data_IF_973525804861
#
_entry.id   IF_973525804861
#
_cell.length_a   1.000
_cell.length_b   1.000
_cell.length_c   1.000
_cell.angle_alpha   90.00
_cell.angle_beta   90.00
_cell.angle_gamma   90.00
#
_symmetry.space_group_name_H-M   'P 1'
#
loop_
_entity.id
_entity.type
_entity.pdbx_description
1 polymer ?
#
# COMPACT_ATOMS: atom_id res chain seq x y z
N UNK A 1 -24.47 3.07 -4.87
CA UNK A 1 -23.49 1.96 -4.74
C UNK A 1 -22.48 2.39 -5.84
N UNK A 2 -22.77 2.47 -6.87
CA UNK A 2 -21.18 2.54 -8.10
C UNK A 2 -19.94 3.77 -7.35
N UNK A 3 -20.50 4.38 -6.63
CA UNK A 3 -19.82 5.67 -6.38
C UNK A 3 -18.87 4.63 -4.78
N UNK A 4 -19.19 4.16 -4.09
CA UNK A 4 -18.64 2.72 -3.08
C UNK A 4 -17.77 2.06 -3.77
N UNK A 5 -18.30 1.53 -4.89
CA UNK A 5 -17.16 0.59 -5.28
C UNK A 5 -15.84 1.19 -6.09
N UNK A 6 -15.84 2.42 -6.24
CA UNK A 6 -14.71 3.18 -7.17
C UNK A 6 -13.91 3.42 -5.96
N UNK A 7 -14.28 3.98 -4.50
CA UNK A 7 -13.58 4.40 -3.61
C UNK A 7 -12.65 3.03 -3.01
N UNK A 8 -13.45 1.99 -2.86
CA UNK A 8 -13.26 0.63 -2.65
C UNK A 8 -11.94 -0.27 -3.49
N UNK A 9 -12.38 0.16 -4.83
CA UNK A 9 -11.56 -0.15 -6.00
C UNK A 9 -10.01 0.38 -6.06
N UNK A 10 -10.53 1.95 -5.68
CA UNK A 10 -9.08 2.80 -5.35
C UNK A 10 -7.99 2.23 -4.39
N UNK A 11 -8.45 2.03 -3.16
CA UNK A 11 -7.86 1.42 -2.36
C UNK A 11 -7.25 0.20 -2.27
N UNK A 12 -8.12 -1.04 -2.54
CA UNK A 12 -7.63 -2.15 -2.78
C UNK A 12 -6.67 -2.48 -4.33
N UNK A 13 -6.72 -1.19 -5.49
CA UNK A 13 -6.14 -1.11 -6.48
C UNK A 13 -4.36 -0.63 -5.69
N UNK A 14 -4.52 0.10 -5.04
CA UNK A 14 -3.19 0.56 -4.44
C UNK A 14 -2.71 -0.41 -3.68
N UNK A 15 -3.56 -0.88 -2.81
CA UNK A 15 -2.49 -2.52 -2.48
C UNK A 15 -2.06 -3.30 -2.95
N UNK A 16 -3.13 -3.76 -4.26
CA UNK A 16 -2.37 -4.62 -5.42
C UNK A 16 -1.52 -4.04 -6.24
N UNK A 17 -1.33 -3.04 -6.48
CA UNK A 17 -0.48 -2.28 -7.26
C UNK A 17 0.88 -2.08 -6.78
N UNK A 18 0.65 -1.77 -5.16
CA UNK A 18 1.99 -1.80 -4.18
C UNK A 18 2.82 -3.64 -4.18
N UNK A 19 1.50 -4.37 -3.91
CA UNK A 19 2.37 -5.59 -3.77
C UNK A 19 2.79 -6.27 -4.92
N UNK A 20 2.13 -6.07 -6.30
CA UNK A 20 2.59 -6.47 -7.29
C UNK A 20 3.76 -5.75 -7.70
N UNK A 21 4.21 -4.40 -7.67
CA UNK A 21 5.49 -3.91 -8.13
C UNK A 21 6.98 -4.28 -7.04
N UNK A 22 6.34 -4.25 -5.92
CA UNK A 22 7.45 -4.47 -5.28
C UNK A 22 8.37 -5.60 -5.51
N UNK A 23 8.20 -6.19 -6.28
CA UNK A 23 8.72 -7.91 -6.59
C UNK A 23 9.76 -7.07 -7.84
N UNK A 24 9.24 -6.54 -8.49
CA UNK A 24 10.31 -5.48 -9.33
C UNK A 24 11.02 -4.05 -9.11
N UNK A 25 10.90 -4.14 -7.71
CA UNK A 25 12.07 -2.91 -7.07
C UNK A 25 13.22 -2.73 -7.53
N UNK A 26 13.39 -1.61 -7.90
CA UNK A 26 15.19 -0.97 -8.72
C UNK A 26 15.75 -1.95 -9.32
N UNK A 27 14.54 -2.53 -10.46
CA UNK A 27 14.98 -3.16 -11.74
C UNK A 27 14.76 -2.15 -13.09
N UNK A 28 15.37 -2.15 -13.26
CA UNK A 28 15.75 -1.47 -15.18
C UNK A 28 14.22 -2.27 -15.95
N UNK A 29 13.49 -1.73 -16.41
CA UNK A 29 12.66 -1.84 -17.74
C UNK A 29 13.41 -2.41 -18.64
N UNK A 30 12.77 -4.08 -18.56
CA UNK A 30 13.17 -4.79 -20.17
C UNK A 30 14.39 -5.79 -19.46
N UNK A 31 14.75 -5.43 -18.12
CA UNK A 31 15.85 -6.68 -17.26
C UNK A 31 15.59 -7.87 -16.35
N UNK A 32 13.91 -7.57 -16.55
CA UNK A 32 13.76 -8.60 -15.69
C UNK A 32 12.53 -9.53 -16.37
N UNK A 33 12.23 -11.03 -16.32
CA UNK A 33 11.56 -11.66 -16.89
C UNK A 33 9.93 -11.10 -16.31
N UNK A 34 9.42 -11.02 -17.69
CA UNK A 34 7.47 -10.24 -17.05
C UNK A 34 6.65 -11.48 -16.14
N UNK A 35 6.10 -11.06 -15.09
CA UNK A 35 5.34 -11.38 -13.78
C UNK A 35 4.09 -11.55 -14.69
N UNK A 36 3.37 -12.65 -14.41
CA UNK A 36 1.80 -12.82 -14.68
C UNK A 36 1.41 -13.03 -13.47
N UNK A 37 1.74 -12.61 -12.63
CA UNK A 37 1.16 -13.25 -10.99
C UNK A 37 1.66 -12.25 -9.69
N UNK A 38 1.14 -12.71 -8.59
CA UNK A 38 1.79 -11.72 -7.43
C UNK A 38 2.63 -12.93 -6.71
N UNK A 39 3.96 -12.70 -7.30
CA UNK A 39 5.19 -13.63 -7.06
C UNK A 39 5.49 -13.36 -5.90
N UNK A 40 5.15 -12.37 -5.07
CA UNK A 40 6.21 -11.64 -4.22
C UNK A 40 7.96 -11.39 -4.31
N UNK A 41 8.80 -11.85 -2.91
CA UNK A 41 10.49 -11.52 -3.54
C UNK A 41 10.50 -9.87 -3.15
N UNK A 42 11.24 -9.51 -4.48
CA UNK A 42 11.72 -8.48 -4.43
C UNK A 42 12.88 -8.10 -3.47
N UNK A 43 13.28 -6.73 -2.74
CA UNK A 43 14.37 -6.09 -2.09
C UNK A 43 14.39 -6.83 -0.49
N UNK A 44 12.81 -6.85 -0.17
CA UNK A 44 12.49 -7.25 0.81
C UNK A 44 11.89 -9.12 1.22
N UNK A 45 11.78 -9.16 0.11
CA UNK A 45 12.05 -11.16 0.47
C UNK A 45 10.50 -11.43 0.85
N UNK A 46 9.47 -10.27 0.49
CA UNK A 46 8.31 -10.36 0.89
C UNK A 46 7.22 -11.56 0.07
N UNK A 47 6.19 -11.82 0.98
CA UNK A 47 5.59 -13.29 0.35
C UNK A 47 4.59 -12.68 -0.62
N UNK A 48 3.79 -13.52 -1.42
CA UNK A 48 2.47 -13.35 -2.42
C UNK A 48 1.36 -12.20 -1.65
N UNK A 49 1.41 -11.21 -1.81
CA UNK A 49 0.25 -10.35 -1.70
C UNK A 49 0.74 -9.55 0.17
N UNK A 50 1.62 -9.54 0.19
CA UNK A 50 2.51 -8.12 1.46
C UNK A 50 2.87 -7.15 0.11
N UNK A 51 2.39 -6.55 0.81
CA UNK A 51 2.13 -5.09 0.68
C UNK A 51 3.53 -3.82 1.19
N UNK A 52 3.95 -2.62 1.01
CA UNK A 52 4.76 -2.12 1.30
C UNK A 52 4.55 -0.70 2.53
N UNK A 53 5.46 0.00 2.34
CA UNK A 53 5.19 1.16 2.98
C UNK A 53 3.95 2.45 2.15
N UNK A 54 3.89 2.22 0.62
CA UNK A 54 3.24 2.77 0.13
C UNK A 54 1.39 2.20 0.36
N UNK A 55 1.43 1.16 1.08
CA UNK A 55 0.09 0.63 1.71
C UNK A 55 0.25 0.83 2.78
N UNK A 56 0.66 0.71 3.73
CA UNK A 56 0.83 1.38 5.25
C UNK A 56 0.56 3.29 5.33
N UNK A 57 0.94 3.76 4.70
CA UNK A 57 1.08 4.88 4.90
C UNK A 57 -0.21 5.42 4.12
N UNK A 58 -0.87 4.90 3.01
CA UNK A 58 -2.22 5.24 2.48
C UNK A 58 -3.92 4.71 3.92
N UNK A 59 -3.11 3.33 4.31
CA UNK A 59 -3.77 3.07 5.53
C UNK A 59 -3.82 4.27 6.62
N UNK A 60 -2.67 4.85 7.27
CA UNK A 60 -2.63 5.89 8.14
C UNK A 60 -3.28 6.95 7.33
N UNK A 61 -2.72 7.58 6.98
CA UNK A 61 -4.11 8.56 6.37
C UNK A 61 -5.30 8.28 6.19
N UNK A 62 -6.03 7.39 5.77
CA UNK A 62 -7.47 6.76 5.75
C UNK A 62 -8.05 6.86 7.60
N UNK A 63 -6.97 6.15 8.06
CA UNK A 63 -7.65 6.28 9.29
C UNK A 63 -7.69 7.54 9.98
N UNK A 64 -6.39 8.37 9.85
CA UNK A 64 -6.56 9.88 10.64
C UNK A 64 -7.56 10.18 9.78
N UNK A 65 -7.95 10.38 8.62
CA UNK A 65 -9.40 10.91 8.14
C UNK A 65 -10.55 10.67 8.60
N UNK A 66 -10.34 9.20 8.93
CA UNK A 66 -11.58 9.06 9.55
C UNK A 66 -11.64 9.25 11.32
N UNK A 67 -10.86 9.01 11.80
CA UNK A 67 -10.51 9.55 13.29
C UNK A 67 -11.11 11.50 13.60
N UNK A 68 -10.33 12.38 12.93
CA UNK A 68 -10.14 13.26 13.04
C UNK A 68 -11.79 14.05 11.66
N UNK A 69 -12.11 13.17 11.31
CA UNK A 69 -12.97 14.06 10.37
C UNK A 69 -12.52 15.00 9.23
N UNK A 70 -11.65 15.48 8.83
CA UNK A 70 -10.48 16.48 8.38
C UNK A 70 -9.20 15.70 8.18
N UNK A 71 -8.44 16.29 7.71
CA UNK A 71 -6.94 16.32 7.61
C UNK A 71 -6.10 16.74 8.81
N UNK A 72 -5.53 16.39 9.63
CA UNK A 72 -5.04 16.29 10.71
C UNK A 72 -3.17 15.68 10.39
N UNK A 73 -2.32 16.56 10.04
CA UNK A 73 -0.90 16.59 9.63
C UNK A 73 -0.62 15.81 10.55
N UNK A 74 -0.81 16.58 12.03
CA UNK A 74 -0.44 16.20 13.23
C UNK A 74 -0.89 14.66 13.69
N UNK A 75 -1.71 14.49 13.68
CA UNK A 75 -2.28 12.98 14.32
C UNK A 75 -1.72 11.99 13.00
N UNK A 76 -2.04 12.07 11.63
CA UNK A 76 -1.63 11.20 10.51
C UNK A 76 0.25 10.93 10.81
N UNK A 77 1.23 11.81 11.48
CA UNK A 77 2.42 11.60 11.56
C UNK A 77 2.31 11.02 13.25
N UNK A 78 2.05 11.66 13.90
CA UNK A 78 2.56 11.45 15.45
C UNK A 78 1.70 10.01 15.91
N UNK A 79 0.10 9.93 15.73
CA UNK A 79 -0.80 8.97 16.20
C UNK A 79 -0.95 7.71 15.53
N UNK A 80 -1.03 7.95 13.94
CA UNK A 80 -1.63 6.23 13.50
C UNK A 80 -0.64 5.88 12.29
N UNK A 81 0.37 6.36 12.00
CA UNK A 81 1.33 6.32 11.03
C UNK A 81 2.17 5.53 12.18
N UNK A 82 2.45 5.61 13.42
CA UNK A 82 3.50 4.84 15.11
C UNK A 82 2.57 3.77 14.81
N UNK A 83 1.40 3.19 14.31
CA UNK A 83 0.70 1.78 14.58
C UNK A 83 0.40 1.20 13.38
N UNK A 84 0.45 1.87 12.17
CA UNK A 84 0.27 1.00 11.24
C UNK A 84 1.12 0.06 10.37
N UNK A 85 2.38 0.09 10.67
CA UNK A 85 3.51 -0.69 10.36
C UNK A 85 4.30 -2.06 11.37
N UNK A 86 3.28 -2.31 11.79
CA UNK A 86 3.87 -3.20 12.85
C UNK A 86 3.91 -4.85 12.55
N UNK A 87 3.08 -5.16 11.79
CA UNK A 87 2.56 -6.70 11.43
C UNK A 87 2.82 -7.22 10.12
N UNK A 88 3.43 -6.69 8.86
CA UNK A 88 4.33 -6.54 7.67
C UNK A 88 5.75 -7.73 7.70
#
# INVERSE_FOLDING_TARGET
MAQIHRYCGSLLGLAVGDALGTALEFRPPGSFEPIGDMVGGGPFKLKPGQWTDDTAMALCLAESLVECRGFDPLDQMEGTCAGTGKDI
#
